data_IF_082123142213
#
_entry.id   IF_082123142213
#
_cell.length_a   1.000
_cell.length_b   1.000
_cell.length_c   1.000
_cell.angle_alpha   90.00
_cell.angle_beta   90.00
_cell.angle_gamma   90.00
#
_symmetry.space_group_name_H-M   'P 1'
#
loop_
_entity.id
_entity.type
_entity.pdbx_description
1 polymer ?
#
# COMPACT_ATOMS: atom_id res chain seq x y z
N UNK A 1 -12.14 -13.30 -8.04
CA UNK A 1 -12.66 -12.78 -6.44
C UNK A 1 -10.92 -13.93 -5.71
N UNK A 2 -10.86 -13.28 -4.55
CA UNK A 2 -10.37 -13.65 -3.74
C UNK A 2 -11.22 -14.54 -2.53
N UNK A 3 -10.81 -15.80 -1.98
CA UNK A 3 -11.10 -16.15 -0.72
C UNK A 3 -10.70 -16.39 0.35
N UNK A 4 -10.54 -16.19 1.49
CA UNK A 4 -9.43 -16.51 2.10
C UNK A 4 -9.64 -17.32 3.36
N UNK A 5 -9.11 -18.65 3.24
CA UNK A 5 -9.44 -20.10 4.09
C UNK A 5 -8.42 -19.63 5.55
N UNK A 6 -9.07 -20.23 6.64
CA UNK A 6 -8.36 -20.43 7.70
C UNK A 6 -8.19 -21.88 8.25
N UNK A 7 -7.39 -22.39 9.27
CA UNK A 7 -7.16 -23.64 9.32
C UNK A 7 -6.30 -23.51 10.53
N UNK A 8 -6.71 -24.42 11.76
CA UNK A 8 -6.03 -24.46 12.57
C UNK A 8 -4.57 -26.30 12.39
N UNK A 9 -5.09 -26.96 11.51
CA UNK A 9 -4.18 -27.85 11.08
C UNK A 9 -4.40 -28.07 9.51
N UNK A 10 -3.06 -28.29 8.59
CA UNK A 10 -3.15 -28.15 7.47
C UNK A 10 -4.14 -28.89 6.31
N UNK A 11 -4.27 -30.15 6.98
CA UNK A 11 -5.69 -30.54 6.10
C UNK A 11 -7.07 -30.71 6.11
N UNK A 12 -7.09 -29.49 7.16
CA UNK A 12 -8.77 -28.72 7.71
C UNK A 12 -8.56 -26.97 7.17
N UNK A 13 -9.47 -26.89 6.43
CA UNK A 13 -9.51 -25.57 5.53
C UNK A 13 -11.16 -25.13 5.59
N UNK A 14 -11.62 -24.16 6.34
CA UNK A 14 -12.54 -23.63 6.13
C UNK A 14 -12.80 -22.14 5.69
N UNK A 15 -13.42 -21.84 4.84
CA UNK A 15 -13.88 -20.15 4.50
C UNK A 15 -14.08 -19.47 4.96
N UNK A 16 -13.33 -18.50 5.64
CA UNK A 16 -13.27 -17.20 6.36
C UNK A 16 -14.39 -16.35 5.58
N UNK A 17 -13.83 -15.71 4.56
CA UNK A 17 -14.22 -14.16 3.90
C UNK A 17 -13.88 -14.40 2.39
N UNK A 18 -14.85 -13.80 1.54
CA UNK A 18 -14.87 -13.51 -0.01
C UNK A 18 -14.11 -12.33 -0.18
N UNK A 19 -13.73 -11.69 -0.99
CA UNK A 19 -13.29 -10.32 -1.57
C UNK A 19 -13.15 -10.38 -3.30
N UNK A 20 -14.52 -9.40 -3.03
CA UNK A 20 -15.04 -9.34 -4.57
C UNK A 20 -13.94 -8.03 -5.50
N UNK A 21 -12.93 -9.00 -6.14
CA UNK A 21 -12.13 -8.10 -6.97
C UNK A 21 -11.85 -9.31 -8.29
N UNK A 22 -11.95 -8.98 -9.16
CA UNK A 22 -11.65 -9.89 -10.39
C UNK A 22 -10.38 -9.89 -10.52
N UNK A 23 -10.04 -11.23 -11.79
CA UNK A 23 -8.44 -11.25 -12.34
C UNK A 23 -6.99 -10.84 -11.09
N UNK A 24 -8.00 -11.23 -9.94
CA UNK A 24 -6.49 -10.94 -8.86
C UNK A 24 -5.49 -11.57 -9.50
N UNK A 25 -3.80 -10.86 -9.38
CA UNK A 25 -2.33 -12.04 -9.57
C UNK A 25 -1.92 -11.98 -8.17
N UNK A 26 -2.01 -10.93 -7.72
CA UNK A 26 -1.55 -10.62 -6.87
C UNK A 26 -1.72 -10.19 -5.31
N UNK A 27 -1.56 -10.43 -4.01
CA UNK A 27 -2.03 -9.57 -2.95
C UNK A 27 -1.30 -9.54 -2.22
N UNK A 28 -1.72 -8.75 -0.80
CA UNK A 28 -0.69 -8.74 0.23
C UNK A 28 -1.39 -8.25 1.45
N UNK A 29 -1.48 -8.52 2.74
CA UNK A 29 -1.75 -8.52 3.83
C UNK A 29 -1.18 -7.55 5.14
N UNK A 30 -2.18 -6.69 5.59
CA UNK A 30 -1.35 -5.97 6.64
C UNK A 30 -0.65 -6.61 7.70
N UNK A 31 0.42 -6.14 8.29
CA UNK A 31 1.23 -6.77 9.55
C UNK A 31 -0.18 -7.68 10.21
N UNK A 32 -0.72 -6.21 10.80
CA UNK A 32 -2.28 -6.58 11.92
C UNK A 32 -3.30 -7.40 11.47
N UNK A 33 -3.37 -7.98 10.11
CA UNK A 33 -4.30 -8.69 9.26
C UNK A 33 -5.60 -7.55 9.33
N UNK A 34 -5.26 -6.77 9.49
CA UNK A 34 -6.82 -5.87 9.30
C UNK A 34 -7.20 -5.57 7.62
N UNK A 35 -5.84 -5.19 7.03
CA UNK A 35 -6.47 -4.86 5.12
C UNK A 35 -5.79 -6.16 4.43
N UNK A 36 -6.50 -6.02 3.45
CA UNK A 36 -5.85 -7.23 2.39
C UNK A 36 -6.42 -6.12 1.21
N UNK A 37 -5.10 -5.91 0.78
CA UNK A 37 -4.97 -5.50 -0.92
C UNK A 37 -4.54 -5.91 -1.87
N UNK A 38 -5.16 -6.04 -3.01
CA UNK A 38 -5.10 -7.08 -4.16
C UNK A 38 -4.96 -6.48 -5.59
N UNK A 39 -4.16 -6.86 -6.39
CA UNK A 39 -3.69 -6.50 -7.20
C UNK A 39 -4.03 -7.24 -8.30
N UNK A 40 -4.06 -6.53 -9.70
CA UNK A 40 -4.64 -7.34 -10.96
C UNK A 40 -3.92 -6.47 -12.33
N UNK A 41 -3.61 -7.00 -13.23
CA UNK A 41 -2.56 -6.48 -14.17
C UNK A 41 -3.98 -5.58 -14.76
N UNK A 42 -3.68 -4.10 -15.18
CA UNK A 42 -4.39 -2.96 -15.55
C UNK A 42 -4.39 -3.46 -16.94
N UNK A 43 -6.26 -3.37 -17.13
CA UNK A 43 -6.94 -3.45 -18.73
C UNK A 43 -6.85 -2.16 -19.50
N UNK A 44 -6.10 -1.46 -20.16
CA UNK A 44 -6.30 0.04 -20.77
C UNK A 44 -7.62 0.03 -21.70
N UNK A 45 -8.12 -1.36 -21.88
CA UNK A 45 -9.69 -1.23 -22.93
C UNK A 45 -10.90 -0.94 -21.85
N UNK A 46 -10.26 -1.16 -20.01
CA UNK A 46 -11.27 -1.48 -19.64
C UNK A 46 -11.26 0.14 -18.47
N UNK A 47 -11.24 0.99 -18.51
CA UNK A 47 -10.80 1.91 -18.09
C UNK A 47 -11.67 2.28 -16.53
N UNK A 48 -12.59 1.24 -16.16
CA UNK A 48 -13.29 1.23 -15.15
C UNK A 48 -13.28 0.20 -14.24
N UNK A 49 -12.33 -0.90 -14.95
CA UNK A 49 -11.50 -1.43 -14.01
C UNK A 49 -11.12 -1.23 -13.58
N UNK A 50 -10.66 -2.56 -11.83
CA UNK A 50 -10.07 -1.94 -10.70
C UNK A 50 -9.07 -2.65 -11.28
N UNK A 51 -7.42 -2.16 -10.71
CA UNK A 51 -6.65 -3.02 -10.59
C UNK A 51 -6.08 -2.59 -9.54
N UNK A 52 -6.29 -2.22 -8.26
CA UNK A 52 -6.24 -1.89 -7.12
C UNK A 52 -7.16 -2.11 -6.28
N UNK A 53 -7.36 -3.38 -5.36
CA UNK A 53 -8.52 -2.91 -4.16
C UNK A 53 -7.66 -3.01 -2.89
N UNK A 54 -8.31 -2.46 -1.66
CA UNK A 54 -7.50 -2.73 -0.20
C UNK A 54 -9.18 -2.93 0.25
N UNK A 55 -8.95 -3.99 0.95
CA UNK A 55 -10.60 -4.14 1.62
C UNK A 55 -10.27 -4.48 3.30
N UNK A 56 -10.93 -3.89 4.10
CA UNK A 56 -11.30 -4.73 5.88
C UNK A 56 -11.46 -6.27 5.49
N UNK A 57 -10.29 -7.04 6.25
CA UNK A 57 -10.30 -8.65 6.76
C UNK A 57 -11.43 -9.36 6.86
N UNK A 58 -11.71 -8.27 7.98
CA UNK A 58 -12.68 -8.88 9.13
C UNK A 58 -13.87 -9.11 8.58
N UNK A 59 -14.52 -7.82 7.55
CA UNK A 59 -15.89 -7.52 6.73
C UNK A 59 -16.21 -8.35 5.53
N UNK A 60 -14.99 -8.23 4.67
CA UNK A 60 -14.59 -8.27 3.21
C UNK A 60 -14.73 -7.17 2.39
N UNK A 61 -15.02 -5.58 3.66
CA UNK A 61 -15.86 -4.79 2.39
C UNK A 61 -14.46 -3.89 1.74
N UNK A 62 -14.61 -3.57 0.96
CA UNK A 62 -13.40 -2.56 -0.14
C UNK A 62 -13.97 -1.12 0.62
N UNK A 63 -12.77 -0.98 1.12
CA UNK A 63 -12.35 0.35 1.07
C UNK A 63 -11.82 1.14 0.39
N UNK A 64 -10.93 0.30 -0.82
CA UNK A 64 -10.36 1.58 -1.54
C UNK A 64 -10.49 0.70 -3.21
N UNK A 65 -10.35 1.31 -3.73
CA UNK A 65 -10.45 1.08 -5.23
C UNK A 65 -9.85 1.94 -6.35
N UNK A 66 -8.68 1.43 -6.66
CA UNK A 66 -8.30 2.36 -8.21
C UNK A 66 -8.37 1.63 -9.33
N UNK A 67 -8.56 2.77 -10.22
CA UNK A 67 -9.13 2.04 -11.80
C UNK A 67 -7.90 2.09 -12.59
N UNK A 68 -7.80 1.52 -13.83
CA UNK A 68 -6.96 1.23 -14.95
C UNK A 68 -7.20 2.36 -15.40
N UNK A 69 -7.53 4.27 -15.71
CA UNK A 69 -7.21 5.05 -15.69
C UNK A 69 -6.42 5.62 -15.32
N UNK A 70 -5.31 6.05 -16.33
CA UNK A 70 -3.67 6.69 -16.32
C UNK A 70 -2.48 6.32 -15.75
N UNK A 71 -2.87 4.28 -15.50
CA UNK A 71 -2.31 3.47 -14.95
C UNK A 71 -1.00 3.13 -16.97
N UNK A 72 -0.04 3.44 -16.58
CA UNK A 72 1.02 3.04 -17.89
C UNK A 72 1.46 1.53 -17.72
N UNK A 73 1.99 0.84 -18.64
CA UNK A 73 2.02 -0.48 -18.61
C UNK A 73 2.63 -0.90 -17.59
N UNK A 74 2.36 -2.08 -16.68
CA UNK A 74 3.32 -2.50 -15.57
C UNK A 74 3.42 -1.78 -14.27
N UNK A 75 2.19 -1.88 -13.23
CA UNK A 75 2.62 -1.15 -12.07
C UNK A 75 4.24 -2.29 -11.41
N UNK A 76 4.79 -1.54 -10.98
CA UNK A 76 6.16 -2.56 -10.04
C UNK A 76 5.86 -2.72 -8.62
N UNK A 77 5.16 -3.99 -8.91
CA UNK A 77 4.35 -4.32 -7.65
C UNK A 77 5.10 -4.52 -6.45
N UNK A 78 5.08 -5.01 -5.23
CA UNK A 78 4.21 -4.66 -4.21
C UNK A 78 3.72 -2.97 -4.55
N UNK A 79 2.68 -1.88 -4.59
CA UNK A 79 2.88 -0.96 -4.67
C UNK A 79 2.51 -0.30 -3.05
N UNK A 80 1.60 -1.28 -2.62
CA UNK A 80 1.21 -0.73 -1.00
C UNK A 80 2.60 -0.75 -0.04
N UNK A 81 2.59 -0.55 0.42
CA UNK A 81 3.70 -1.04 1.89
C UNK A 81 3.18 -0.72 3.18
N UNK A 82 2.89 -1.25 3.75
CA UNK A 82 2.40 -1.16 5.45
C UNK A 82 2.72 -0.87 6.26
N UNK A 83 2.67 -0.31 7.37
CA UNK A 83 3.07 0.22 8.96
C UNK A 83 2.00 0.97 9.71
N UNK A 84 2.88 1.24 10.93
CA UNK A 84 2.50 1.03 11.97
C UNK A 84 2.56 -0.20 13.22
N UNK A 85 3.09 -0.87 12.78
CA UNK A 85 3.32 -2.15 13.57
C UNK A 85 2.06 -2.45 13.43
N UNK A 86 1.51 -3.92 14.51
CA UNK A 86 0.20 -4.51 15.24
C UNK A 86 -0.72 -3.44 14.14
N UNK A 87 -1.04 -2.41 14.94
CA UNK A 87 -1.95 -1.63 14.47
C UNK A 87 -2.51 -1.34 13.15
N UNK A 88 -1.55 -1.24 12.06
CA UNK A 88 -1.79 -1.06 10.75
C UNK A 88 -2.05 0.41 10.34
N UNK A 89 -1.29 1.54 10.67
CA UNK A 89 -1.93 2.84 11.22
C UNK A 89 -1.60 3.69 9.71
N UNK A 90 -0.63 3.17 9.09
CA UNK A 90 -0.18 3.92 7.89
C UNK A 90 -0.38 2.85 6.47
N UNK A 91 -0.18 3.65 5.49
CA UNK A 91 1.01 2.84 4.28
C UNK A 91 1.06 3.87 3.75
N UNK A 92 2.38 2.99 2.58
CA UNK A 92 3.02 3.96 1.88
C UNK A 92 2.62 3.55 0.39
N UNK A 93 2.48 4.38 -0.58
CA UNK A 93 2.84 4.12 -1.87
C UNK A 93 3.35 4.75 -2.31
N UNK A 94 4.38 4.05 -3.61
CA UNK A 94 5.36 4.85 -4.41
C UNK A 94 4.94 4.08 -5.78
N UNK A 95 4.93 5.87 -6.27
CA UNK A 95 4.52 5.73 -8.21
C UNK A 95 5.95 6.08 -8.83
N UNK A 96 5.05 5.89 -10.54
CA UNK A 96 6.01 6.04 -11.36
C UNK A 96 7.07 6.99 -11.53
N UNK A 97 6.57 8.34 -11.13
CA UNK A 97 7.29 9.71 -10.91
C UNK A 97 8.01 9.86 -9.93
N UNK A 98 8.41 8.68 -9.53
CA UNK A 98 9.47 8.85 -8.14
C UNK A 98 9.19 9.63 -6.61
N UNK A 99 7.68 9.55 -6.58
CA UNK A 99 6.85 10.17 -5.64
C UNK A 99 6.74 8.81 -4.43
N UNK A 100 6.93 8.71 -3.16
CA UNK A 100 6.34 8.66 -2.35
C UNK A 100 5.26 9.36 -1.45
N UNK A 101 4.28 8.28 -1.61
CA UNK A 101 2.85 9.39 -0.25
C UNK A 101 2.89 8.36 0.56
N UNK A 102 2.43 8.59 1.89
CA UNK A 102 1.80 8.11 2.72
C UNK A 102 0.54 8.64 3.69
N UNK A 103 -0.03 7.56 3.47
CA UNK A 103 -1.52 7.85 3.94
C UNK A 103 -2.09 7.19 5.65
N UNK A 104 -2.34 8.13 6.52
CA UNK A 104 -3.18 6.87 7.05
C UNK A 104 -4.37 6.18 6.84
N UNK A 105 -4.21 4.67 7.39
CA UNK A 105 -5.28 3.70 6.52
C UNK A 105 -6.66 4.29 7.08
N UNK A 106 -7.24 4.31 8.16
CA UNK A 106 -8.43 4.35 8.35
C UNK A 106 -9.10 5.30 7.48
N UNK A 107 -9.20 6.57 7.63
CA UNK A 107 -9.61 7.67 6.51
C UNK A 107 -9.13 7.77 5.29
N UNK A 108 -7.78 7.43 4.75
CA UNK A 108 -7.08 7.53 3.94
C UNK A 108 -6.80 9.07 3.95
N UNK A 109 -6.25 9.58 4.60
CA UNK A 109 -5.80 11.09 4.62
C UNK A 109 -4.17 11.09 3.83
N UNK A 110 -3.93 11.65 3.43
CA UNK A 110 -2.54 11.58 2.65
C UNK A 110 -2.21 12.74 3.62
N UNK A 111 -0.86 12.06 4.58
CA UNK A 111 -0.20 12.54 5.45
C UNK A 111 1.36 13.38 5.06
N UNK A 112 2.03 12.79 3.90
CA UNK A 112 3.22 13.22 3.51
C UNK A 112 3.43 12.79 2.06
N UNK A 113 3.76 13.90 0.88
CA UNK A 113 4.03 13.36 0.00
C UNK A 113 5.71 13.71 -0.49
N UNK A 114 6.53 12.89 -1.20
CA UNK A 114 8.36 13.07 -1.08
C UNK A 114 8.42 13.02 -2.54
N UNK A 115 8.79 13.67 -3.60
CA UNK A 115 9.31 13.43 -4.70
C UNK A 115 10.71 13.21 -4.85
N UNK A 116 11.53 12.36 -5.65
CA UNK A 116 12.97 12.29 -6.12
C UNK A 116 13.26 11.20 -5.40
N UNK A 117 12.21 10.45 -5.31
CA UNK A 117 12.53 8.95 -4.18
C UNK A 117 13.26 7.36 -5.04
N UNK A 118 13.76 7.18 -4.66
CA UNK A 118 14.52 5.81 -5.35
C UNK A 118 13.68 4.61 -4.53
N UNK A 119 13.60 4.31 -3.32
CA UNK A 119 13.26 3.39 -2.90
C UNK A 119 12.65 4.12 -1.51
N UNK A 120 12.22 2.82 -0.55
CA UNK A 120 11.47 3.61 0.94
C UNK A 120 11.37 2.17 1.38
N UNK A 121 11.45 2.00 3.20
CA UNK A 121 11.56 1.13 3.76
C UNK A 121 10.87 1.49 5.51
N UNK A 122 9.67 0.64 5.21
CA UNK A 122 9.80 1.34 7.29
C UNK A 122 10.02 0.56 7.72
N UNK A 123 10.50 0.53 9.24
CA UNK A 123 10.42 0.19 10.39
C UNK A 123 9.38 -0.82 10.74
N UNK A 124 10.23 -2.04 11.18
CA UNK A 124 9.60 -3.04 11.19
C UNK A 124 8.64 -2.62 12.65
N UNK A 125 8.60 -2.34 13.69
CA UNK A 125 8.51 -2.11 14.78
C UNK A 125 8.09 -0.47 15.12
N UNK A 126 8.34 0.14 14.29
CA UNK A 126 8.18 1.92 14.84
C UNK A 126 7.66 2.09 13.33
N UNK A 127 6.35 3.62 13.69
CA UNK A 127 5.95 4.31 12.40
C UNK A 127 7.51 4.95 12.30
N UNK A 128 8.38 4.58 11.16
CA UNK A 128 9.43 5.43 10.83
C UNK A 128 9.40 4.51 9.38
N UNK A 129 9.65 6.13 8.36
CA UNK A 129 9.61 5.57 7.29
C UNK A 129 11.50 6.00 6.72
N UNK A 130 12.59 5.18 6.32
CA UNK A 130 13.22 5.04 5.89
C UNK A 130 12.87 5.49 4.41
N UNK A 131 13.82 6.51 3.74
CA UNK A 131 13.44 7.33 2.31
C UNK A 131 14.88 7.56 1.45
N UNK A 132 15.40 6.55 0.50
CA UNK A 132 16.32 6.87 -0.36
C UNK A 132 15.65 8.22 -1.50
N UNK A 133 16.76 9.09 -1.35
CA UNK A 133 16.12 10.10 -2.58
C UNK A 133 17.30 10.12 -3.77
N UNK A 134 16.96 10.81 -4.65
CA UNK A 134 17.89 10.71 -5.59
C UNK A 134 18.58 12.01 -5.44
N UNK A 135 20.27 11.69 -5.95
CA UNK A 135 21.16 13.33 -5.79
C UNK A 135 21.05 13.31 -7.34
N UNK A 136 21.13 14.78 -7.22
CA UNK A 136 21.62 15.44 -8.92
C UNK A 136 22.75 16.77 -8.58
N UNK A 137 23.08 16.04 -10.33
CA UNK A 137 24.44 16.32 -10.22
C UNK A 137 25.47 15.69 -9.73
N UNK A 138 26.93 16.16 -9.03
CA UNK A 138 27.65 16.14 -8.26
C UNK A 138 27.36 15.69 -6.83
N UNK A 139 25.98 15.82 -5.85
CA UNK A 139 25.78 15.67 -4.83
C UNK A 139 25.70 14.35 -4.42
N UNK A 140 26.07 13.89 -3.06
CA UNK A 140 25.81 12.34 -2.89
C UNK A 140 24.11 12.17 -2.66
N UNK A 141 23.71 11.12 -2.63
CA UNK A 141 22.38 10.25 -2.49
C UNK A 141 22.19 10.86 -0.65
N UNK A 142 21.02 10.89 -1.05
CA UNK A 142 20.19 11.24 0.69
C UNK A 142 19.67 10.20 0.85
N UNK A 143 19.81 9.47 2.33
CA UNK A 143 18.61 9.23 3.01
C UNK A 143 18.13 9.47 4.17
N UNK A 144 17.30 9.52 4.31
CA UNK A 144 16.24 10.11 5.56
C UNK A 144 15.20 8.84 6.36
N UNK A 145 15.21 9.81 7.79
CA UNK A 145 14.34 8.66 8.33
C UNK A 145 13.74 9.83 8.72
N UNK A 146 12.31 9.24 8.72
CA UNK A 146 10.86 10.30 8.84
C UNK A 146 9.92 9.57 9.89
N UNK A 147 10.08 9.94 10.88
CA UNK A 147 8.82 9.75 12.17
C UNK A 147 7.51 9.80 11.98
N UNK A 148 6.39 9.18 11.46
CA UNK A 148 4.94 9.43 10.94
C UNK A 148 3.83 9.18 12.28
N UNK A 149 2.74 9.96 12.42
CA UNK A 149 2.88 11.58 12.16
C UNK A 149 4.55 12.27 12.55
N UNK A 150 4.49 13.14 11.46
CA UNK A 150 5.73 13.86 11.84
C UNK A 150 5.14 15.32 13.19
N UNK A 151 6.00 15.68 13.25
CA UNK A 151 5.67 17.27 13.63
C UNK A 151 5.02 17.31 12.28
N UNK A 152 3.66 18.00 12.40
CA UNK A 152 3.31 18.68 11.34
C UNK A 152 3.89 20.68 11.73
N UNK A 153 4.10 21.33 10.73
CA UNK A 153 4.54 22.28 10.99
C UNK A 153 2.56 23.43 11.46
N UNK A 154 2.69 23.53 12.54
CA UNK A 154 1.28 24.40 12.63
C UNK A 154 1.84 25.74 11.99
N UNK A 155 1.25 25.85 11.07
CA UNK A 155 0.79 27.12 10.16
C UNK A 155 -0.32 28.06 11.09
N UNK A 156 0.56 29.02 11.35
CA UNK A 156 -0.52 29.70 11.79
C UNK A 156 -1.46 30.82 11.48
#
# INVERSE_FOLDING_TARGET
MVIMWGSRYHNDHTPLRRFNHYQVEQFDLSPGEKYLVTYSTPNPSDSNGLWLKIFDVRTGTGIVGLNNAGVADSPQWPVIRWAGGEDDEYFATFNKNNTASVYETKNLNLLLDVDDVIDISWSPTEPVLAILLKAGGKQPVKALLLRIPGMQRRTQ
#
